data_IF_774613746584
#
_entry.id   IF_774613746584
#
_cell.length_a   1.000
_cell.length_b   1.000
_cell.length_c   1.000
_cell.angle_alpha   90.00
_cell.angle_beta   90.00
_cell.angle_gamma   90.00
#
_symmetry.space_group_name_H-M   'P 1'
#
loop_
_entity.id
_entity.type
_entity.pdbx_description
1 polymer ?
#
# COMPACT_ATOMS: atom_id res chain seq x y z
N UNK A 1 -12.00 1.11 -5.03
CA UNK A 1 -11.31 1.19 -4.45
C UNK A 1 -9.69 1.65 -4.93
N UNK A 2 -9.03 0.69 -4.99
CA UNK A 2 -7.35 0.50 -4.95
C UNK A 2 -7.22 1.44 -6.51
N UNK A 3 -8.11 1.43 -7.50
CA UNK A 3 -8.21 1.71 -8.52
C UNK A 3 -7.94 3.75 -8.27
N UNK A 4 -8.65 4.27 -7.47
CA UNK A 4 -9.05 5.72 -7.09
C UNK A 4 -7.86 5.80 -6.39
N UNK A 5 -7.36 5.51 -5.17
CA UNK A 5 -5.96 5.45 -4.35
C UNK A 5 -4.59 5.33 -5.78
N UNK A 6 -4.94 4.76 -6.62
CA UNK A 6 -3.69 4.92 -7.41
C UNK A 6 -3.65 6.13 -8.17
N UNK A 7 -4.64 6.21 -8.64
CA UNK A 7 -4.85 7.36 -9.70
C UNK A 7 -5.19 8.83 -8.40
N UNK A 8 -5.21 8.81 -7.25
CA UNK A 8 -5.35 9.82 -6.33
C UNK A 8 -3.95 10.22 -6.01
N UNK A 9 -2.82 9.07 -5.82
CA UNK A 9 -1.55 9.56 -5.37
C UNK A 9 -0.33 9.24 -6.30
N UNK A 10 -0.54 8.43 -7.62
CA UNK A 10 0.52 8.09 -8.66
C UNK A 10 1.06 9.33 -9.11
N UNK A 11 0.12 10.51 -9.44
CA UNK A 11 0.38 11.51 -10.21
C UNK A 11 1.47 12.26 -9.70
N UNK A 12 1.19 11.67 -8.57
CA UNK A 12 2.64 13.04 -8.12
C UNK A 12 4.16 12.34 -7.85
N UNK A 13 4.24 11.20 -8.22
CA UNK A 13 5.60 10.94 -9.14
C UNK A 13 5.85 11.45 -10.41
N UNK A 14 4.85 12.15 -10.76
CA UNK A 14 5.30 12.78 -12.32
C UNK A 14 5.76 14.12 -12.03
N UNK A 15 3.90 14.78 -11.44
CA UNK A 15 3.96 15.91 -11.19
C UNK A 15 5.14 16.67 -9.78
N UNK A 16 5.37 15.97 -8.90
CA UNK A 16 5.91 16.77 -7.96
C UNK A 16 7.70 16.00 -7.72
N UNK A 17 7.62 14.64 -8.87
CA UNK A 17 8.85 13.97 -9.01
C UNK A 17 9.58 13.22 -7.69
N UNK A 18 8.72 12.73 -7.04
CA UNK A 18 9.09 12.43 -5.58
C UNK A 18 10.01 11.07 -5.32
N UNK A 19 9.53 10.53 -6.80
CA UNK A 19 11.18 9.34 -7.07
C UNK A 19 10.62 8.08 -6.31
N UNK A 20 9.47 7.73 -5.60
CA UNK A 20 9.39 6.96 -4.85
C UNK A 20 8.89 5.50 -5.63
N UNK A 21 8.73 5.29 -6.91
CA UNK A 21 8.15 4.44 -7.27
C UNK A 21 10.19 3.97 -8.04
N UNK A 22 10.57 5.19 -8.51
CA UNK A 22 12.07 4.69 -8.79
C UNK A 22 13.03 4.05 -7.94
N UNK A 23 12.18 4.17 -6.54
CA UNK A 23 13.29 3.58 -5.64
C UNK A 23 12.11 2.27 -4.59
N UNK A 24 11.24 1.43 -5.67
CA UNK A 24 10.50 0.27 -5.76
C UNK A 24 10.95 -0.43 -4.55
N UNK A 25 12.48 -1.00 -4.79
CA UNK A 25 13.29 -1.47 -3.63
C UNK A 25 12.87 -1.73 -2.49
N UNK A 26 13.78 -0.24 -1.91
CA UNK A 26 13.07 0.61 -0.68
C UNK A 26 11.24 0.27 0.02
N UNK A 27 10.54 0.62 -0.92
CA UNK A 27 9.24 0.84 -0.57
C UNK A 27 8.93 -1.02 -0.31
N UNK A 28 9.03 -1.56 -0.96
CA UNK A 28 9.00 -3.33 -1.15
C UNK A 28 9.45 -3.65 0.25
N UNK A 29 10.67 -3.04 0.68
CA UNK A 29 11.34 -3.48 1.97
C UNK A 29 11.11 -2.89 3.30
N UNK A 30 9.92 -1.56 2.83
CA UNK A 30 9.36 -0.96 3.55
C UNK A 30 7.78 -1.40 3.88
N UNK A 31 7.23 -1.96 3.19
CA UNK A 31 5.70 -2.57 3.09
C UNK A 31 5.92 -4.07 2.98
N UNK A 32 6.34 -4.44 3.02
CA UNK A 32 6.30 -6.16 2.79
C UNK A 32 6.50 -6.70 4.10
N UNK A 33 8.13 -6.09 5.07
CA UNK A 33 7.64 -7.00 6.19
C UNK A 33 6.19 -6.88 7.15
N UNK A 34 5.65 -5.59 6.36
CA UNK A 34 4.07 -5.44 7.62
C UNK A 34 2.97 -6.09 6.98
N UNK A 35 2.94 -6.01 6.00
CA UNK A 35 1.85 -6.77 4.79
C UNK A 35 1.96 -7.98 5.49
N UNK A 36 2.91 -8.84 5.32
CA UNK A 36 3.29 -10.48 5.89
C UNK A 36 2.53 -11.06 6.98
N UNK A 37 2.28 -10.39 8.41
CA UNK A 37 1.55 -10.66 9.11
C UNK A 37 0.15 -10.14 8.76
N UNK A 38 -0.42 -9.39 8.10
CA UNK A 38 -1.73 -8.61 8.30
C UNK A 38 -2.15 -10.00 7.51
N UNK A 39 -1.37 -10.47 6.30
CA UNK A 39 -2.02 -11.54 5.17
C UNK A 39 -2.13 -12.65 6.25
N UNK A 40 -1.47 -12.97 6.87
CA UNK A 40 -1.70 -14.39 7.75
C UNK A 40 -2.44 -14.17 8.28
N UNK A 41 -3.04 -12.75 9.35
CA UNK A 41 -4.26 -13.10 9.97
C UNK A 41 -5.40 -13.06 9.25
N UNK A 42 -5.79 -13.15 8.01
CA UNK A 42 -6.88 -12.45 6.66
C UNK A 42 -6.89 -14.13 6.93
N UNK A 43 -5.75 -14.70 6.56
CA UNK A 43 -5.80 -16.19 6.35
C UNK A 43 -6.26 -16.72 7.20
N UNK A 44 -5.80 -16.43 8.16
CA UNK A 44 -5.76 -17.18 9.39
C UNK A 44 -7.75 -17.23 9.79
N UNK A 45 -8.11 -15.87 9.76
CA UNK A 45 -9.58 -15.13 10.01
C UNK A 45 -11.19 -15.78 9.34
N UNK A 46 -10.63 -16.05 7.88
CA UNK A 46 -11.24 -16.48 6.62
C UNK A 46 -11.15 -17.72 7.09
N UNK A 47 -9.85 -18.67 7.18
CA UNK A 47 -10.12 -20.12 7.51
C UNK A 47 -10.73 -20.64 8.70
N UNK A 48 -11.03 -19.83 9.62
CA UNK A 48 -11.46 -19.71 11.10
C UNK A 48 -13.21 -19.64 10.62
N UNK A 49 -13.76 -18.99 9.87
CA UNK A 49 -14.57 -18.32 9.38
C UNK A 49 -15.23 -17.19 10.57
N UNK A 50 -13.85 -16.56 11.19
CA UNK A 50 -14.49 -15.18 11.55
C UNK A 50 -15.35 -13.76 10.29
N UNK A 51 -14.79 -14.20 9.43
CA UNK A 51 -15.64 -13.15 7.99
C UNK A 51 -15.20 -14.37 6.72
N UNK A 52 -15.72 -13.50 6.09
CA UNK A 52 -15.59 -14.12 5.04
C UNK A 52 -15.79 -12.93 3.57
N UNK A 53 -15.11 -12.86 2.22
CA UNK A 53 -15.43 -12.25 1.15
C UNK A 53 -16.46 -12.24 0.69
N UNK A 54 -17.06 -11.01 0.58
CA UNK A 54 -18.45 -10.88 -0.32
C UNK A 54 -17.82 -11.10 -2.40
N UNK A 55 -18.65 -12.42 -2.62
CA UNK A 55 -18.27 -12.21 -3.96
C UNK A 55 -18.70 -11.19 -5.09
N UNK A 56 -19.23 -10.75 -4.64
CA UNK A 56 -20.27 -9.31 -5.70
C UNK A 56 -19.54 -8.61 -5.60
N UNK A 57 -18.31 -8.22 -4.16
CA UNK A 57 -17.49 -7.11 -4.60
C UNK A 57 -15.63 -7.58 -5.21
N UNK A 58 -15.64 -8.60 -4.98
CA UNK A 58 -14.13 -9.24 -5.67
C UNK A 58 -14.34 -9.49 -6.95
N UNK A 59 -13.24 -9.54 -7.78
CA UNK A 59 -13.00 -9.99 -9.42
C UNK A 59 -12.80 -11.64 -9.09
N UNK A 60 -12.99 -12.53 -8.26
CA UNK A 60 -12.63 -13.76 -8.29
C UNK A 60 -11.65 -14.46 -8.32
N UNK A 61 -10.62 -13.47 -8.43
CA UNK A 61 -9.00 -14.25 -8.36
C UNK A 61 -8.52 -14.03 -7.23
N UNK A 62 -7.97 -15.56 -6.69
CA UNK A 62 -7.43 -16.08 -5.40
C UNK A 62 -5.85 -15.89 -5.55
N UNK A 63 -5.60 -15.63 -4.49
CA UNK A 63 -4.10 -16.12 -4.19
C UNK A 63 -3.83 -17.19 -3.35
N UNK A 64 -2.59 -17.47 -2.99
CA UNK A 64 -2.42 -18.10 -1.40
C UNK A 64 -3.66 -18.12 -0.77
N UNK A 65 -4.00 -19.18 0.11
CA UNK A 65 -4.55 -19.34 1.50
C UNK A 65 -6.64 -18.97 1.01
N UNK A 66 -6.91 -18.76 -0.26
CA UNK A 66 -8.29 -18.05 -0.55
C UNK A 66 -8.06 -17.15 0.09
N UNK A 67 -7.56 -16.18 -0.70
CA UNK A 67 -7.27 -15.00 0.04
C UNK A 67 -7.56 -14.14 -1.57
N UNK A 68 -8.65 -13.02 -1.58
CA UNK A 68 -8.37 -12.43 -2.99
C UNK A 68 -7.21 -11.20 -3.08
N UNK A 69 -7.17 -11.19 -4.82
CA UNK A 69 -5.92 -10.26 -5.60
C UNK A 69 -5.55 -9.53 -4.73
N UNK A 70 -6.94 -8.63 -4.39
CA UNK A 70 -7.30 -7.19 -3.91
C UNK A 70 -6.89 -7.18 -2.48
N UNK A 71 -6.80 -7.90 -1.60
CA UNK A 71 -5.93 -7.68 -0.05
C UNK A 71 -4.74 -8.15 -0.38
N UNK A 72 -4.18 -8.63 -1.15
CA UNK A 72 -2.66 -8.69 -1.29
C UNK A 72 -2.37 -6.85 -1.95
N UNK A 73 -3.10 -6.49 -3.09
CA UNK A 73 -2.89 -5.29 -3.64
C UNK A 73 -3.46 -4.48 -2.50
N UNK A 74 -4.22 -4.22 -1.73
CA UNK A 74 -4.88 -3.57 -0.70
C UNK A 74 -3.18 -3.28 0.29
N UNK A 75 -2.76 -4.62 1.06
CA UNK A 75 -1.22 -4.23 1.42
C UNK A 75 0.03 -3.42 1.48
N UNK A 76 -0.49 -3.93 -0.50
CA UNK A 76 0.77 -2.71 -1.04
C UNK A 76 0.54 -1.13 -1.23
N UNK A 77 -0.22 -1.19 -2.34
CA UNK A 77 -0.86 -0.22 -2.83
C UNK A 77 -1.37 1.20 -1.15
N UNK A 78 -2.03 0.92 -0.81
CA UNK A 78 -2.10 1.83 0.43
C UNK A 78 -1.21 1.99 1.27
N UNK A 79 0.33 1.25 2.28
CA UNK A 79 1.21 2.02 2.44
C UNK A 79 1.78 2.74 1.42
N UNK A 80 2.12 2.36 -0.08
CA UNK A 80 2.75 3.05 -0.96
C UNK A 80 1.93 4.37 -1.15
N UNK A 81 0.44 5.33 -1.10
CA UNK A 81 0.43 5.80 -1.55
C UNK A 81 0.09 7.16 -0.09
N UNK A 82 0.28 6.21 0.65
CA UNK A 82 0.66 7.20 2.06
C UNK A 82 2.37 7.69 1.98
N UNK A 83 3.24 7.02 1.92
CA UNK A 83 4.87 7.01 1.23
C UNK A 83 4.34 8.07 0.33
N UNK A 84 3.69 7.91 -0.66
CA UNK A 84 3.74 8.90 -1.72
C UNK A 84 3.29 10.27 -1.44
N UNK A 85 2.21 10.24 -0.53
CA UNK A 85 1.47 11.44 -0.06
C UNK A 85 2.54 12.18 0.99
N UNK A 86 2.95 11.50 1.94
CA UNK A 86 4.28 12.34 2.61
C UNK A 86 5.16 12.95 1.70
N UNK A 87 5.98 12.12 1.23
CA UNK A 87 7.10 13.00 0.11
C UNK A 87 6.41 14.00 -0.83
N UNK A 88 5.47 13.76 -1.38
CA UNK A 88 4.70 15.15 -1.88
C UNK A 88 4.45 16.20 -1.34
N UNK A 89 4.31 16.10 0.29
CA UNK A 89 4.36 17.32 1.40
C UNK A 89 5.70 17.81 1.73
N UNK A 90 6.66 16.98 1.92
CA UNK A 90 8.09 17.19 1.52
C UNK A 90 8.60 18.21 0.75
N UNK A 91 8.45 17.47 -0.65
CA UNK A 91 9.21 17.88 -1.97
C UNK A 91 8.25 19.74 -1.70
N UNK A 92 7.36 20.03 -1.40
CA UNK A 92 6.57 21.13 -0.98
C UNK A 92 6.88 22.40 -0.18
N UNK A 93 7.25 21.63 0.65
CA UNK A 93 7.25 22.29 2.30
C UNK A 93 8.14 21.47 2.70
N UNK A 94 9.46 22.26 1.96
CA UNK A 94 11.25 21.94 2.78
C UNK A 94 11.49 22.22 4.12
N UNK A 95 10.49 22.55 4.37
CA UNK A 95 10.68 23.10 6.09
C UNK A 95 10.23 22.50 7.24
N UNK A 96 9.17 21.57 6.49
CA UNK A 96 8.54 20.39 7.61
C UNK A 96 10.01 19.24 7.69
N UNK A 97 10.39 18.78 8.99
CA UNK A 97 11.18 17.79 9.28
C UNK A 97 10.14 16.49 9.66
N UNK A 98 10.71 15.77 8.38
CA UNK A 98 9.72 14.15 8.67
C UNK A 98 10.87 13.30 9.18
N UNK A 99 11.26 13.50 10.26
CA UNK A 99 12.08 12.69 11.00
C UNK A 99 13.44 12.48 11.25
N UNK A 100 13.30 12.07 9.76
CA UNK A 100 15.19 11.45 9.56
C UNK A 100 16.04 12.98 8.60
N UNK A 101 15.41 14.02 8.72
CA UNK A 101 16.55 14.71 8.39
C UNK A 101 17.65 15.71 9.46
N UNK A 102 18.36 15.79 9.70
CA UNK A 102 19.91 16.46 10.58
C UNK A 102 19.19 17.74 10.87
N UNK A 103 18.86 18.04 12.27
CA UNK A 103 18.64 19.42 12.49
C UNK A 103 19.90 20.34 12.25
#
# INVERSE_FOLDING_TARGET
>A
MLAFTVVGSFWLEIILKIKVLRRIKRVLMSVIPVAIPFIIWDAYAVANGHWKFDPEQILGIYGPFDIPLEEFLFFLIVPTAAIMTIEGVRTVKKHWLVGDESK
#
